data_IF_191002088397
#
_entry.id   IF_191002088397
#
_cell.length_a   1.000
_cell.length_b   1.000
_cell.length_c   1.000
_cell.angle_alpha   90.00
_cell.angle_beta   90.00
_cell.angle_gamma   90.00
#
_symmetry.space_group_name_H-M   'P 1'
#
loop_
_entity.id
_entity.type
_entity.pdbx_description
1 polymer ?
#
# COMPACT_ATOMS: atom_id res chain seq x y z
N UNK A 1 10.23 6.02 -0.06
CA UNK A 1 9.71 7.26 -0.07
C UNK A 1 8.31 7.52 0.69
N UNK A 2 7.47 6.58 0.68
CA UNK A 2 6.18 6.55 1.47
C UNK A 2 6.13 6.48 2.88
N UNK A 3 7.17 5.85 3.96
CA UNK A 3 7.30 5.95 4.82
C UNK A 3 7.65 7.36 5.33
N UNK A 4 8.98 7.75 4.55
CA UNK A 4 9.45 9.04 4.83
C UNK A 4 8.55 10.36 4.53
N UNK A 5 7.27 10.22 3.80
CA UNK A 5 6.46 10.90 3.80
C UNK A 5 5.50 11.16 4.78
N UNK A 6 5.07 10.02 5.76
CA UNK A 6 4.29 9.77 6.94
C UNK A 6 5.15 10.59 7.73
N UNK A 7 6.56 10.00 7.67
CA UNK A 7 7.26 10.89 9.15
C UNK A 7 7.36 12.32 9.23
N UNK A 8 7.49 12.54 7.64
CA UNK A 8 7.36 14.51 7.39
C UNK A 8 6.16 15.01 7.63
N UNK A 9 5.41 14.57 7.11
CA UNK A 9 4.00 15.26 7.70
C UNK A 9 3.43 15.15 9.15
N UNK A 10 3.39 13.53 9.69
CA UNK A 10 3.54 13.96 11.18
C UNK A 10 4.08 15.10 11.79
N UNK A 11 5.83 14.93 11.28
CA UNK A 11 6.78 15.94 12.22
C UNK A 11 6.28 17.27 11.97
N UNK A 12 6.37 17.84 10.98
CA UNK A 12 5.79 18.66 10.34
C UNK A 12 4.68 19.49 11.16
N UNK A 13 3.17 18.34 11.13
CA UNK A 13 2.15 18.31 12.12
C UNK A 13 2.39 18.96 13.45
N UNK A 14 3.29 17.91 13.98
CA UNK A 14 3.48 18.43 15.82
C UNK A 14 4.19 19.12 15.72
N UNK A 15 4.73 20.07 14.95
CA UNK A 15 5.99 21.69 15.56
C UNK A 15 4.84 22.45 15.01
N UNK A 16 3.69 22.41 13.82
CA UNK A 16 2.54 23.26 13.61
C UNK A 16 1.73 23.43 15.10
N UNK A 17 1.43 22.09 15.30
CA UNK A 17 0.72 22.11 16.65
C UNK A 17 1.02 22.86 17.93
N UNK A 18 2.34 22.26 18.46
CA UNK A 18 2.76 22.69 19.68
C UNK A 18 2.99 24.56 19.38
N UNK A 19 3.29 24.77 18.08
CA UNK A 19 3.50 26.23 17.98
C UNK A 19 1.99 27.16 17.96
N UNK A 20 0.51 26.51 17.65
CA UNK A 20 -1.20 26.81 17.93
C UNK A 20 -1.66 26.80 19.13
N UNK A 21 -1.10 25.94 19.61
CA UNK A 21 -1.59 25.68 21.08
C UNK A 21 -0.92 27.21 21.80
N UNK A 22 0.31 27.41 21.81
CA UNK A 22 0.89 28.65 22.38
C UNK A 22 -0.05 29.76 22.02
N UNK A 23 -0.41 29.90 20.79
CA UNK A 23 -0.97 30.92 20.52
C UNK A 23 -2.12 30.90 20.22
N UNK A 24 -3.14 30.18 20.84
CA UNK A 24 -4.76 30.50 20.68
C UNK A 24 -5.21 29.31 20.91
N UNK A 25 -5.87 28.89 21.79
CA UNK A 25 -7.06 27.33 21.92
C UNK A 25 -8.32 27.47 21.57
N UNK A 26 -8.36 28.07 20.16
CA UNK A 26 -10.07 27.68 19.53
C UNK A 26 -10.44 26.61 19.23
N UNK A 27 -11.65 26.47 19.59
CA UNK A 27 -12.44 25.19 18.97
C UNK A 27 -12.44 24.94 17.99
N UNK A 28 -12.35 25.47 16.97
CA UNK A 28 -11.97 25.62 15.51
C UNK A 28 -10.57 25.06 15.18
N UNK A 29 -9.38 25.49 16.02
CA UNK A 29 -8.22 24.61 16.58
C UNK A 29 -7.82 23.24 16.22
N UNK A 30 -9.05 22.84 17.68
CA UNK A 30 -9.11 21.34 17.94
C UNK A 30 -9.74 20.15 17.31
N UNK A 31 -10.94 21.18 15.86
CA UNK A 31 -11.86 20.16 15.17
C UNK A 31 -10.32 19.80 13.70
N UNK A 32 -9.83 20.89 13.36
CA UNK A 32 -8.37 20.46 12.04
C UNK A 32 -7.72 19.41 13.23
N UNK A 33 -7.43 19.72 14.48
CA UNK A 33 -6.48 18.50 15.10
C UNK A 33 -6.76 17.27 14.33
N UNK A 34 -8.14 17.09 15.13
CA UNK A 34 -8.74 16.06 15.51
C UNK A 34 -8.56 15.12 13.90
N UNK A 35 -9.22 16.00 12.81
CA UNK A 35 -8.87 15.09 11.46
C UNK A 35 -7.76 15.28 10.90
N UNK A 36 -6.81 15.59 11.30
CA UNK A 36 -5.50 15.47 10.41
C UNK A 36 -4.81 14.63 11.27
N UNK A 37 -5.21 14.26 12.44
CA UNK A 37 -4.63 12.99 13.80
C UNK A 37 -5.33 11.78 12.63
N UNK A 38 -6.77 11.47 12.39
CA UNK A 38 -7.10 10.51 11.61
C UNK A 38 -6.56 10.83 10.46
N UNK A 39 -6.07 11.92 9.81
CA UNK A 39 -5.63 11.38 8.33
C UNK A 39 -4.36 11.05 8.63
N UNK A 40 -3.29 11.42 9.67
CA UNK A 40 -2.19 10.58 9.70
C UNK A 40 -2.27 8.86 10.09
N UNK A 41 -3.29 8.43 10.88
CA UNK A 41 -4.18 7.32 11.14
C UNK A 41 -4.00 6.62 10.27
N UNK A 42 -5.24 6.96 9.23
CA UNK A 42 -5.51 6.53 8.11
C UNK A 42 -4.33 6.36 7.17
N UNK A 43 -3.57 7.10 6.70
CA UNK A 43 -2.08 6.69 5.29
C UNK A 43 -1.35 5.74 6.21
N UNK A 44 -1.25 5.40 7.73
CA UNK A 44 0.18 4.67 8.11
C UNK A 44 -0.52 3.48 8.39
N UNK A 45 -2.08 3.05 8.20
CA UNK A 45 -2.71 2.04 7.89
C UNK A 45 -2.19 0.34 7.32
N UNK A 46 -1.19 0.59 5.99
CA UNK A 46 -0.52 -0.57 5.81
C UNK A 46 0.30 -0.46 6.34
N UNK A 47 1.41 0.14 7.07
CA UNK A 47 2.25 0.14 7.71
C UNK A 47 2.43 -0.73 9.28
N UNK A 48 0.78 -0.09 10.17
CA UNK A 48 0.40 -0.29 10.96
C UNK A 48 -0.13 -1.87 10.96
N UNK A 49 -1.06 -2.52 9.91
CA UNK A 49 -1.32 -3.66 9.90
C UNK A 49 -0.19 -4.53 9.92
N UNK A 50 1.15 -4.14 9.39
CA UNK A 50 2.06 -5.11 9.38
C UNK A 50 2.47 -5.40 10.54
N UNK A 51 2.65 -4.62 11.26
CA UNK A 51 3.31 -4.78 12.47
C UNK A 51 1.98 -5.49 13.79
N UNK A 52 0.95 -5.09 13.35
CA UNK A 52 -0.07 -5.84 14.65
C UNK A 52 -0.10 -7.57 14.02
N UNK A 53 0.44 -8.03 12.96
CA UNK A 53 0.44 -9.32 12.69
C UNK A 53 1.62 -9.90 13.56
N UNK A 54 2.79 -8.83 13.57
CA UNK A 54 3.85 -9.43 14.26
C UNK A 54 3.58 -9.79 15.92
N UNK A 55 3.29 -8.25 16.04
CA UNK A 55 2.62 -8.26 18.12
C UNK A 55 1.70 -9.17 18.13
N UNK A 56 0.36 -9.75 17.35
CA UNK A 56 0.04 -10.83 18.20
C UNK A 56 0.23 -12.09 17.74
N UNK A 57 1.59 -12.49 17.02
CA UNK A 57 1.62 -13.70 16.82
C UNK A 57 1.45 -14.86 17.22
N UNK A 58 1.13 -14.50 19.40
CA UNK A 58 0.94 -15.55 20.16
C UNK A 58 -0.48 -15.83 20.07
N UNK A 59 -1.49 -15.23 19.45
CA UNK A 59 -2.95 -15.14 19.63
C UNK A 59 -3.84 -15.22 18.64
N UNK A 60 -3.24 -15.45 17.02
CA UNK A 60 -3.19 -15.47 15.60
C UNK A 60 -4.54 -16.33 15.41
N UNK A 61 -4.78 -17.26 16.54
CA UNK A 61 -6.27 -17.68 16.06
C UNK A 61 -7.19 -17.12 16.13
N UNK A 62 -7.28 -16.60 17.34
CA UNK A 62 -8.80 -15.86 17.85
C UNK A 62 -8.58 -14.59 17.02
N UNK A 63 -7.58 -14.13 16.67
CA UNK A 63 -7.49 -12.35 15.30
C UNK A 63 -7.82 -12.38 14.13
N UNK A 64 -7.62 -13.73 14.04
CA UNK A 64 -7.27 -13.76 12.51
C UNK A 64 -8.78 -13.20 11.40
N UNK A 65 -9.93 -13.07 11.88
CA UNK A 65 -10.81 -12.26 10.78
C UNK A 65 -10.59 -11.21 11.06
N UNK A 66 -10.20 -10.17 12.53
CA UNK A 66 -9.61 -8.63 12.49
C UNK A 66 -8.02 -8.55 11.17
N UNK A 67 -7.49 -9.35 11.97
CA UNK A 67 -5.99 -8.78 11.01
C UNK A 67 -6.17 -8.93 9.13
N UNK A 68 -6.94 -9.99 8.81
CA UNK A 68 -7.55 -9.86 7.41
C UNK A 68 -8.06 -8.61 7.27
N UNK A 69 -9.23 -8.51 7.60
CA UNK A 69 -10.33 -7.57 7.40
C UNK A 69 -9.28 -5.92 7.61
N UNK A 70 -8.81 -5.91 8.53
CA UNK A 70 -7.46 -4.87 8.40
C UNK A 70 -6.43 -4.82 7.71
N UNK A 71 -5.84 -5.96 6.76
CA UNK A 71 -5.10 -5.86 5.71
C UNK A 71 -5.77 -5.23 4.24
N UNK A 72 -6.99 -6.17 4.01
CA UNK A 72 -7.68 -6.07 2.65
C UNK A 72 -7.96 -4.71 3.12
N UNK A 73 -8.43 -4.25 4.05
CA UNK A 73 -9.23 -2.03 3.89
C UNK A 73 -7.93 -1.16 3.91
N UNK A 74 -6.81 -2.01 4.41
CA UNK A 74 -5.39 -0.90 4.54
C UNK A 74 -4.96 -0.10 3.92
N UNK A 75 -5.15 -0.51 2.11
CA UNK A 75 -4.61 0.21 0.98
C UNK A 75 -5.97 1.25 0.77
N UNK A 76 -7.22 0.90 0.87
CA UNK A 76 -8.35 2.00 0.95
C UNK A 76 -8.06 2.67 2.31
N UNK A 77 -8.39 2.40 3.11
CA UNK A 77 -8.14 3.71 4.39
C UNK A 77 -6.78 4.30 4.33
N UNK A 78 -5.42 4.31 3.53
CA UNK A 78 -4.19 5.18 2.66
C UNK A 78 -4.99 5.74 2.00
N UNK A 79 -5.58 5.25 0.68
CA UNK A 79 -6.07 5.92 -0.66
C UNK A 79 -7.04 7.22 0.21
N UNK A 80 -7.83 7.05 0.86
CA UNK A 80 -8.65 7.83 1.94
C UNK A 80 -8.31 9.06 2.61
N UNK A 81 -7.30 8.81 3.17
CA UNK A 81 -6.42 10.08 3.82
C UNK A 81 -5.31 10.50 3.50
N UNK A 82 -4.99 10.31 1.98
CA UNK A 82 -4.34 10.70 0.88
C UNK A 82 -5.03 11.63 0.37
N UNK A 83 -6.33 11.45 0.12
CA UNK A 83 -7.35 12.67 -0.84
C UNK A 83 -7.76 13.31 0.40
N UNK A 84 -7.94 12.90 1.94
CA UNK A 84 -8.59 13.96 2.99
C UNK A 84 -6.84 14.96 3.06
N UNK A 85 -5.57 14.87 3.12
CA UNK A 85 -4.52 15.07 2.96
C UNK A 85 -4.78 16.35 2.17
N UNK A 86 -4.75 16.00 0.74
CA UNK A 86 -4.77 16.95 -0.39
C UNK A 86 -5.92 17.74 -0.38
N UNK A 87 -7.13 17.63 0.22
CA UNK A 87 -7.83 18.11 0.58
C UNK A 87 -7.78 19.23 1.71
N UNK A 88 -6.97 18.93 2.53
CA UNK A 88 -6.69 19.75 3.64
C UNK A 88 -6.21 20.96 3.39
N UNK A 89 -4.53 20.08 2.34
CA UNK A 89 -3.74 21.04 1.69
C UNK A 89 -4.41 22.49 1.10
N UNK A 90 -5.21 22.38 -0.11
CA UNK A 90 -6.45 23.05 -1.18
C UNK A 90 -6.71 24.03 -0.21
N UNK A 91 -7.78 23.25 1.01
CA UNK A 91 -8.50 24.35 1.84
C UNK A 91 -7.52 25.43 2.81
N UNK A 92 -6.56 24.76 3.36
CA UNK A 92 -5.81 25.81 3.87
C UNK A 92 -4.73 27.02 3.17
N UNK A 93 -4.84 26.40 2.04
CA UNK A 93 -4.25 27.39 0.55
C UNK A 93 -4.91 28.63 0.29
N UNK A 94 -6.57 27.92 0.38
CA UNK A 94 -7.21 28.78 -0.22
C UNK A 94 -7.83 30.05 0.97
N UNK A 95 -7.62 30.03 2.70
CA UNK A 95 -8.11 30.51 3.14
C UNK A 95 -6.58 31.13 3.83
N UNK A 96 -5.58 31.39 3.53
CA UNK A 96 -4.37 31.50 3.57
C UNK A 96 -4.36 32.81 2.01
N UNK A 97 -4.77 32.61 1.22
CA UNK A 97 -4.92 34.05 -0.14
C UNK A 97 -6.27 34.78 0.46
N UNK A 98 -7.36 33.70 1.16
CA UNK A 98 -8.16 34.55 1.23
C UNK A 98 -8.49 35.93 2.65
N UNK A 99 -7.77 35.45 3.41
CA UNK A 99 -7.51 36.58 4.54
C UNK A 99 -6.15 37.39 4.56
N UNK A 100 -5.42 37.23 3.16
CA UNK A 100 -4.59 38.16 2.67
C UNK A 100 -3.40 38.06 4.14
N UNK A 101 -3.04 36.67 4.90
CA UNK A 101 -2.32 36.91 6.09
C UNK A 101 -0.67 36.39 5.43
N UNK A 102 0.11 36.98 5.63
CA UNK A 102 1.77 37.39 5.09
C UNK A 102 2.20 35.99 5.61
N UNK A 103 2.31 35.01 4.32
CA UNK A 103 2.36 33.73 4.69
C UNK A 103 3.63 33.76 5.80
N UNK A 104 3.48 32.94 6.92
CA UNK A 104 4.22 32.29 7.83
C UNK A 104 4.52 31.17 7.35
N UNK A 105 6.01 31.02 7.33
CA UNK A 105 6.38 29.83 6.61
C UNK A 105 6.13 28.41 7.17
N UNK A 106 6.00 28.51 8.76
CA UNK A 106 5.12 26.78 9.06
C UNK A 106 3.75 26.71 7.81
N UNK A 107 2.57 27.75 7.67
CA UNK A 107 2.00 27.25 6.95
C UNK A 107 2.25 26.52 5.43
N UNK A 108 3.17 27.27 4.97
CA UNK A 108 3.59 26.41 3.70
C UNK A 108 3.86 25.32 3.65
N UNK A 109 4.98 25.23 4.97
CA UNK A 109 5.52 23.66 4.90
C UNK A 109 4.40 22.60 5.04
N UNK A 110 3.69 23.11 5.38
CA UNK A 110 2.70 22.13 6.31
C UNK A 110 1.94 21.30 4.85
N UNK A 111 1.27 23.13 3.98
CA UNK A 111 0.67 22.90 3.00
C UNK A 111 1.57 21.81 1.80
N UNK A 112 2.92 21.97 1.83
CA UNK A 112 3.79 21.18 0.70
C UNK A 112 3.76 19.90 1.44
N UNK A 113 4.03 19.73 2.81
CA UNK A 113 4.46 18.01 2.96
C UNK A 113 2.91 17.53 3.31
N UNK A 114 1.62 18.08 3.15
CA UNK A 114 0.54 17.63 3.34
C UNK A 114 -0.01 17.13 1.57
N UNK A 115 0.26 18.21 0.98
CA UNK A 115 0.11 17.82 -0.89
C UNK A 115 1.17 16.43 -1.25
N UNK A 116 2.26 16.73 -0.44
CA UNK A 116 3.40 15.32 -1.17
C UNK A 116 2.74 14.14 -0.13
N UNK A 117 2.55 14.13 1.13
CA UNK A 117 2.25 13.23 1.69
C UNK A 117 0.84 12.49 1.14
N UNK A 118 -0.05 12.76 1.14
CA UNK A 118 -1.36 12.81 0.50
C UNK A 118 -1.14 12.63 -1.18
N UNK A 119 -0.52 13.02 -2.33
CA UNK A 119 -0.14 12.38 -3.49
C UNK A 119 0.45 10.94 -3.38
N UNK A 120 1.32 10.89 -2.59
CA UNK A 120 2.31 9.93 -2.49
C UNK A 120 1.39 8.48 -1.90
N UNK A 121 0.73 8.98 -0.94
CA UNK A 121 -0.48 7.66 -0.45
C UNK A 121 -1.68 7.63 -1.37
N UNK A 122 -2.00 8.49 -1.66
CA UNK A 122 -2.94 8.64 -2.74
C UNK A 122 -2.78 7.66 -4.33
N UNK A 123 -1.30 7.98 -4.85
CA UNK A 123 -0.80 7.43 -5.91
C UNK A 123 -0.46 5.75 -5.62
N UNK A 124 -0.19 5.49 -4.84
CA UNK A 124 0.30 4.58 -3.58
C UNK A 124 -0.84 3.31 -3.52
N UNK A 125 -1.92 3.97 -3.08
CA UNK A 125 -3.14 3.28 -3.14
C UNK A 125 -4.10 2.88 -4.40
N UNK A 126 -4.22 3.61 -4.93
CA UNK A 126 -4.26 3.74 -6.26
C UNK A 126 -3.69 2.42 -7.76
N UNK A 127 -1.95 2.74 -7.21
CA UNK A 127 -1.41 1.77 -8.01
C UNK A 127 -1.85 0.19 -7.87
N UNK A 128 -1.84 0.03 -6.36
CA UNK A 128 -2.16 -1.03 -5.92
C UNK A 128 -3.07 -1.96 -6.27
N UNK A 129 -4.58 -0.87 -6.28
CA UNK A 129 -5.59 -1.60 -6.19
C UNK A 129 -6.29 -1.36 -7.32
N UNK A 130 -5.71 -0.99 -8.58
CA UNK A 130 -5.44 -1.09 -10.50
C UNK A 130 -4.49 -2.43 -10.67
N UNK A 131 -3.54 -2.59 -9.58
CA UNK A 131 -2.77 -4.06 -10.21
C UNK A 131 -3.66 -5.09 -9.75
N UNK A 132 -3.85 -5.10 -8.25
CA UNK A 132 -4.60 -6.32 -7.97
C UNK A 132 -6.80 -6.36 -8.45
N UNK A 133 -6.74 -5.38 -9.14
CA UNK A 133 -8.10 -5.23 -9.65
C UNK A 133 -8.43 -6.68 -10.81
N UNK A 134 -9.45 -7.91 -9.90
CA UNK A 134 -9.34 -8.81 -10.89
C UNK A 134 -8.94 -9.90 -10.65
N UNK A 135 -9.10 -11.22 -10.84
CA UNK A 135 -8.29 -11.94 -10.14
C UNK A 135 -7.44 -13.02 -10.97
N UNK A 136 -6.83 -12.01 -12.00
CA UNK A 136 -5.37 -12.83 -12.78
C UNK A 136 -4.04 -11.56 -11.94
N UNK A 137 -4.36 -11.22 -10.93
CA UNK A 137 -2.89 -10.56 -10.00
C UNK A 137 -3.01 -11.67 -8.91
N UNK A 138 -1.36 -12.17 -8.72
CA UNK A 138 -1.35 -12.73 -7.41
C UNK A 138 0.60 -12.78 -6.94
N UNK A 139 0.98 -13.13 -6.08
CA UNK A 139 2.22 -13.33 -4.96
C UNK A 139 2.83 -14.79 -5.34
N UNK A 140 4.22 -14.46 -6.05
CA UNK A 140 4.91 -15.28 -6.39
C UNK A 140 6.21 -15.58 -5.53
N UNK A 141 7.10 -16.81 -4.90
CA UNK A 141 8.27 -16.77 -4.38
C UNK A 141 9.16 -16.64 -5.54
N UNK A 142 10.55 -15.63 -6.09
CA UNK A 142 10.87 -15.27 -6.92
C UNK A 142 12.10 -16.53 -7.22
N UNK A 143 12.58 -17.32 -6.02
CA UNK A 143 13.20 -18.37 -6.11
C UNK A 143 13.00 -19.51 -6.55
N UNK A 144 11.49 -19.48 -6.27
CA UNK A 144 10.62 -20.71 -7.08
C UNK A 144 10.37 -20.85 -8.75
N UNK A 145 10.73 -19.62 -9.02
CA UNK A 145 10.42 -19.55 -10.33
C UNK A 145 12.06 -20.01 -11.31
N UNK A 146 11.89 -20.46 -12.16
CA UNK A 146 13.07 -20.96 -12.71
C UNK A 146 13.64 -19.82 -14.00
N UNK A 147 14.81 -19.12 -13.36
CA UNK A 147 15.65 -18.44 -14.09
C UNK A 147 15.14 -17.33 -15.26
N UNK A 148 14.60 -16.01 -15.24
CA UNK A 148 14.33 -15.59 -16.90
C UNK A 148 14.65 -14.76 -16.67
N UNK A 149 15.32 -14.40 -18.28
CA UNK A 149 16.84 -13.64 -18.39
C UNK A 149 15.86 -12.35 -19.19
N UNK A 150 14.90 -11.80 -18.73
CA UNK A 150 14.45 -10.84 -18.85
C UNK A 150 13.47 -10.04 -17.64
N UNK A 151 13.69 -10.74 -16.40
CA UNK A 151 13.60 -10.21 -15.24
C UNK A 151 14.26 -10.23 -14.08
N UNK A 152 15.13 -9.45 -14.14
CA UNK A 152 16.31 -9.17 -12.62
C UNK A 152 15.47 -8.97 -11.06
N UNK A 153 15.07 -9.50 -9.97
CA UNK A 153 14.55 -9.31 -9.31
C UNK A 153 15.35 -9.99 -8.02
N UNK A 154 16.16 -9.26 -7.49
CA UNK A 154 16.35 -9.14 -6.09
C UNK A 154 15.83 -8.90 -4.92
N UNK A 155 14.77 -9.77 -4.94
CA UNK A 155 13.62 -9.82 -4.03
C UNK A 155 12.98 -10.99 -3.38
N UNK A 156 12.20 -11.62 -2.38
CA UNK A 156 11.78 -12.40 -2.15
C UNK A 156 10.75 -13.16 -2.91
N UNK A 157 9.89 -11.74 -3.05
CA UNK A 157 8.62 -12.06 -4.10
C UNK A 157 8.88 -11.16 -5.09
N UNK A 158 7.57 -11.86 -6.08
CA UNK A 158 7.81 -11.20 -7.33
C UNK A 158 5.95 -10.77 -7.30
N UNK A 159 5.33 -9.60 -7.45
CA UNK A 159 3.67 -10.06 -7.66
C UNK A 159 3.83 -9.97 -9.28
N UNK A 160 2.96 -10.63 -9.55
CA UNK A 160 2.49 -10.66 -11.00
C UNK A 160 1.18 -10.81 -11.27
N UNK A 161 0.86 -9.66 -12.65
CA UNK A 161 -0.99 -10.18 -12.97
C UNK A 161 -0.93 -10.93 -14.16
N UNK A 162 -1.52 -11.98 -14.38
CA UNK A 162 -1.42 -12.72 -15.29
C UNK A 162 -2.66 -13.32 -15.75
N UNK A 163 -3.38 -13.28 -16.46
CA UNK A 163 -4.21 -13.97 -17.20
C UNK A 163 -4.23 -15.00 -18.55
N UNK A 164 -4.99 -16.25 -17.48
CA UNK A 164 -4.85 -17.39 -18.55
C UNK A 164 -5.15 -17.42 -19.53
N UNK A 165 -4.67 -17.96 -20.43
CA UNK A 165 -4.48 -18.57 -22.07
C UNK A 165 -4.63 -17.05 -22.74
N UNK A 166 -4.30 -15.46 -22.18
CA UNK A 166 -3.87 -14.50 -23.04
C UNK A 166 -2.41 -14.75 -23.70
N UNK A 167 -2.33 -14.40 -24.80
CA UNK A 167 -0.92 -14.33 -25.22
C UNK A 167 -0.16 -13.17 -24.93
N UNK A 168 -0.71 -12.28 -23.90
CA UNK A 168 -0.34 -10.52 -23.66
C UNK A 168 1.33 -11.15 -22.50
N UNK A 169 1.98 -10.29 -23.02
CA UNK A 169 2.95 -10.13 -21.71
C UNK A 169 2.34 -10.23 -20.33
N UNK A 170 3.03 -10.95 -19.55
CA UNK A 170 2.91 -10.95 -18.20
C UNK A 170 2.94 -9.61 -17.41
N UNK A 171 2.60 -8.82 -16.71
CA UNK A 171 2.41 -7.48 -15.88
C UNK A 171 3.11 -8.16 -14.63
N UNK A 172 4.60 -7.20 -14.23
CA UNK A 172 5.03 -8.10 -13.17
C UNK A 172 6.07 -6.60 -11.86
N UNK A 173 5.47 -6.70 -10.99
CA UNK A 173 6.65 -6.09 -10.11
C UNK A 173 7.23 -6.60 -9.05
N UNK A 174 8.59 -6.07 -8.90
CA UNK A 174 9.80 -6.51 -7.90
C UNK A 174 9.65 -5.50 -6.89
N UNK A 175 9.61 -5.66 -5.58
CA UNK A 175 10.44 -4.61 -4.37
C UNK A 175 11.37 -4.58 -4.51
N UNK A 176 11.22 -2.98 -4.80
CA UNK A 176 13.26 -2.59 -4.82
C UNK A 176 13.19 -1.96 -3.15
N UNK A 177 12.34 -1.52 -2.39
CA UNK A 177 12.27 -1.41 -0.96
C UNK A 177 11.56 -2.10 0.33
N UNK A 178 11.15 -1.59 1.04
CA UNK A 178 9.52 -2.12 2.12
C UNK A 178 8.20 -2.58 1.45
N UNK A 179 8.42 -3.69 1.52
CA UNK A 179 6.66 -4.46 1.60
C UNK A 179 6.04 -4.43 2.78
N UNK A 180 4.84 -4.16 2.55
CA UNK A 180 3.82 -4.11 3.84
C UNK A 180 3.40 -5.40 3.31
N UNK A 181 2.73 -6.19 4.94
CA UNK A 181 1.79 -6.94 4.93
C UNK A 181 2.21 -8.25 3.81
N UNK A 182 3.88 -8.73 3.56
CA UNK A 182 4.11 -9.28 2.76
C UNK A 182 3.58 -10.85 3.37
N UNK A 183 2.91 -11.50 4.13
CA UNK A 183 2.68 -12.53 4.27
C UNK A 183 0.49 -12.25 4.05
N UNK A 184 0.44 -11.39 3.58
CA UNK A 184 -1.34 -11.16 2.74
C UNK A 184 -1.36 -11.74 1.33
N UNK A 185 -2.19 -12.17 0.98
CA UNK A 185 -2.34 -12.62 -0.60
C UNK A 185 -2.06 -11.31 -1.57
N UNK A 186 -1.95 -9.94 -0.71
CA UNK A 186 -1.77 -8.75 -1.62
C UNK A 186 -1.33 -7.99 -0.52
N UNK A 187 -0.05 -8.07 -0.83
CA UNK A 187 1.20 -7.38 -0.17
C UNK A 187 1.14 -6.01 -0.67
N UNK A 188 1.12 -5.02 0.47
CA UNK A 188 1.10 -3.43 -0.35
C UNK A 188 2.47 -3.04 -0.41
N UNK A 189 2.74 -2.78 -1.90
CA UNK A 189 3.65 -2.38 -2.41
C UNK A 189 3.62 -0.66 -3.05
N UNK A 190 4.15 0.53 -1.72
CA UNK A 190 3.92 1.62 -2.17
C UNK A 190 4.32 2.43 -3.57
N UNK A 191 3.82 2.89 -4.20
CA UNK A 191 4.15 3.79 -5.07
C UNK A 191 5.84 4.09 -4.96
N UNK A 192 6.70 4.03 -6.12
CA UNK A 192 7.94 4.55 -5.82
C UNK A 192 8.91 3.47 -5.20
N UNK A 193 8.45 2.32 -4.95
CA UNK A 193 9.21 0.98 -3.60
C UNK A 193 9.31 -0.48 -4.67
N UNK A 194 8.91 -0.09 -6.18
CA UNK A 194 9.05 -1.51 -6.93
C UNK A 194 9.46 -0.57 -8.31
N UNK A 195 9.91 -2.03 -8.84
CA UNK A 195 10.18 -1.81 -10.15
C UNK A 195 9.18 -2.33 -10.69
N UNK A 196 8.58 -2.28 -11.67
CA UNK A 196 7.52 -2.88 -12.85
C UNK A 196 7.82 -3.05 -14.45
N UNK A 197 7.40 -4.46 -15.07
CA UNK A 197 7.58 -4.41 -16.42
C UNK A 197 6.33 -6.05 -16.99
N UNK A 198 6.70 -5.91 -18.23
CA UNK A 198 6.08 -6.61 -18.73
C UNK A 198 7.06 -7.86 -19.51
N UNK A 199 7.12 -9.06 -19.36
CA UNK A 199 7.29 -10.35 -19.86
C UNK A 199 6.42 -10.91 -20.50
N UNK A 200 7.01 -11.58 -21.45
CA UNK A 200 6.85 -12.57 -22.63
C UNK A 200 6.74 -14.25 -21.92
N UNK A 201 8.29 -14.35 -21.74
CA UNK A 201 8.76 -15.50 -21.11
C UNK A 201 8.10 -15.62 -19.52
N UNK A 202 7.75 -15.04 -19.06
CA UNK A 202 6.95 -14.73 -18.02
C UNK A 202 5.87 -15.76 -18.01
N UNK A 203 4.72 -15.41 -19.16
CA UNK A 203 3.56 -15.80 -19.37
C UNK A 203 3.98 -17.39 -19.74
N UNK A 204 4.80 -17.73 -20.27
CA UNK A 204 5.34 -19.27 -20.91
C UNK A 204 5.30 -19.82 -19.44
N UNK A 205 6.14 -19.42 -19.16
CA UNK A 205 6.53 -20.29 -17.79
C UNK A 205 5.05 -20.54 -16.58
N UNK A 206 4.02 -19.17 -16.59
CA UNK A 206 3.47 -19.17 -15.69
C UNK A 206 2.25 -19.79 -16.08
N UNK A 207 1.88 -20.30 -17.50
CA UNK A 207 0.98 -20.96 -17.92
C UNK A 207 1.13 -22.87 -17.96
N UNK A 208 3.01 -23.13 -17.64
CA UNK A 208 3.40 -24.77 -17.82
C UNK A 208 3.34 -24.90 -16.59
N UNK A 209 3.68 -23.67 -15.36
CA UNK A 209 3.30 -24.02 -13.64
C UNK A 209 2.10 -24.35 -13.18
N UNK A 210 1.26 -23.58 -14.27
CA UNK A 210 -0.36 -23.42 -13.72
C UNK A 210 -1.28 -25.05 -14.22
N UNK A 211 -0.79 -25.68 -15.47
CA UNK A 211 -1.17 -26.81 -16.36
C UNK A 211 -0.38 -27.93 -15.47
N UNK A 212 0.54 -27.90 -14.88
CA UNK A 212 1.50 -28.61 -14.19
C UNK A 212 0.88 -28.85 -12.62
N UNK A 213 0.47 -27.78 -11.92
CA UNK A 213 -0.16 -27.82 -10.59
C UNK A 213 -1.90 -28.58 -10.80
N UNK A 214 -2.86 -28.06 -11.62
CA UNK A 214 -3.87 -28.64 -12.61
C UNK A 214 -3.44 -30.31 -12.45
N UNK A 215 -2.94 -30.51 -13.21
CA UNK A 215 -2.78 -32.14 -13.58
C UNK A 215 -2.20 -33.06 -12.17
N UNK A 216 -1.36 -32.17 -11.26
CA UNK A 216 -0.93 -33.07 -10.11
C UNK A 216 -2.21 -32.54 -8.86
N UNK A 217 -2.89 -31.85 -8.82
CA UNK A 217 -4.40 -31.86 -8.25
C UNK A 217 -5.43 -33.08 -8.28
N UNK A 218 -5.35 -33.15 -10.00
CA UNK A 218 -6.38 -33.99 -10.64
C UNK A 218 -5.95 -35.24 -10.47
N UNK A 219 -4.72 -35.96 -10.18
CA UNK A 219 -4.01 -36.82 -9.92
C UNK A 219 -4.63 -37.57 -8.21
N UNK A 220 -3.93 -36.11 -7.49
CA UNK A 220 -4.32 -36.16 -6.19
C UNK A 220 -5.97 -36.58 -5.71
N UNK A 221 -6.19 -36.06 -6.84
CA UNK A 221 -8.17 -36.36 -6.13
C UNK A 221 -8.42 -37.85 -6.55
N UNK A 222 -8.02 -38.42 -7.90
CA UNK A 222 -7.81 -39.24 -8.39
C UNK A 222 -7.90 -40.31 -7.60
N UNK A 223 -6.81 -40.46 -6.89
CA UNK A 223 -5.78 -41.13 -5.86
C UNK A 223 -6.79 -41.68 -4.72
N UNK A 224 -7.28 -40.43 -4.04
CA UNK A 224 -8.72 -40.12 -2.90
C UNK A 224 -9.72 -40.98 -3.20
N UNK A 225 -9.92 -41.18 -4.70
CA UNK A 225 -11.45 -42.27 -5.24
C UNK A 225 -10.96 -42.84 -5.28
N UNK A 226 -10.24 -43.46 -5.48
CA UNK A 226 -9.76 -45.17 -5.90
C UNK A 226 -9.30 -45.82 -4.39
N UNK A 227 -8.82 -44.96 -3.45
CA UNK A 227 -9.10 -45.04 -2.25
C UNK A 227 -9.93 -45.65 -1.10
N UNK A 228 -11.16 -44.89 -1.74
CA UNK A 228 -12.67 -44.60 -0.70
C UNK A 228 -13.63 -46.30 -1.47
#
# INVERSE_FOLDING_TARGET
MYLLSILLFTFVYLLSFNSVIEENRDRYSIQTFAIVMITIFLISMPVTTTFVSLMLEENQREHRDLISFLQINSVWFAGAGGLVAIFLSALTMVRLKQKRIRHKTSNLNLIVVGLFAGVVSFASAYKHLAFFSGDDAGVFLYEAIPAIDDIDCNAPILLVKWEPDSKKPTAWRCPTGVAFNINSPTPFLPWGSYEEGESSKLNEVMTILMKNAVKIEKRRHLDVIITS
#
